data_IF_351398376091
#
_entry.id   IF_351398376091
#
_cell.length_a   1.000
_cell.length_b   1.000
_cell.length_c   1.000
_cell.angle_alpha   90.00
_cell.angle_beta   90.00
_cell.angle_gamma   90.00
#
_symmetry.space_group_name_H-M   'P 1'
#
loop_
_entity.id
_entity.type
_entity.pdbx_description
1 polymer ?
#
# COMPACT_ATOMS: atom_id res chain seq x y z
N UNK A 1 16.75 -12.33 -6.42
CA UNK A 1 17.89 -12.14 -7.35
C UNK A 1 18.78 -12.27 -6.96
N UNK A 2 20.17 -13.03 -8.04
CA UNK A 2 21.51 -12.55 -7.55
C UNK A 2 21.82 -11.86 -8.62
N UNK A 3 23.16 -11.03 -7.57
CA UNK A 3 24.56 -10.06 -8.16
C UNK A 3 25.77 -10.57 -7.66
N UNK A 4 26.25 -10.49 -8.72
CA UNK A 4 28.09 -10.76 -8.83
C UNK A 4 28.40 -9.48 -8.24
N UNK A 5 29.21 -9.65 -7.23
CA UNK A 5 30.18 -7.87 -6.15
C UNK A 5 31.33 -8.53 -6.23
N UNK A 6 32.19 -8.89 -7.47
CA UNK A 6 33.46 -9.30 -8.25
C UNK A 6 34.27 -10.30 -6.87
N UNK A 7 33.44 -10.73 -5.77
CA UNK A 7 33.97 -11.96 -4.58
C UNK A 7 33.34 -12.96 -4.39
N UNK A 8 32.20 -13.07 -5.08
CA UNK A 8 31.06 -14.39 -5.03
C UNK A 8 29.33 -13.91 -5.74
N UNK A 9 28.64 -15.20 -5.71
CA UNK A 9 27.15 -14.76 -6.08
C UNK A 9 26.57 -14.61 -4.94
N UNK A 10 26.02 -13.77 -4.84
CA UNK A 10 25.26 -13.27 -3.41
C UNK A 10 24.20 -13.18 -3.85
N UNK A 11 22.95 -14.07 -3.05
CA UNK A 11 21.13 -13.76 -3.53
C UNK A 11 21.01 -12.89 -2.55
N UNK A 12 20.43 -11.55 -3.58
CA UNK A 12 19.61 -10.77 -2.66
C UNK A 12 17.84 -11.20 -2.30
N UNK A 13 17.94 -11.20 -1.45
CA UNK A 13 16.26 -11.19 -1.32
C UNK A 13 15.60 -9.72 -1.46
N UNK A 14 14.64 -9.64 -2.68
CA UNK A 14 13.56 -8.42 -2.87
C UNK A 14 13.13 -7.99 -0.99
N UNK A 15 13.40 -6.57 -1.13
CA UNK A 15 13.19 -5.88 -0.11
C UNK A 15 12.19 -4.80 -1.13
N UNK A 16 11.01 -4.84 -0.57
CA UNK A 16 10.29 -2.94 -1.32
C UNK A 16 9.75 -2.87 0.46
N UNK A 17 9.87 -1.01 0.20
CA UNK A 17 9.16 -0.21 1.02
C UNK A 17 8.03 0.20 0.57
N UNK A 18 6.93 0.15 0.59
CA UNK A 18 6.14 0.43 0.16
C UNK A 18 4.82 1.19 0.90
N UNK A 19 5.07 3.11 0.87
CA UNK A 19 4.35 3.58 1.25
C UNK A 19 3.16 3.56 0.74
N UNK A 20 1.71 3.92 1.73
CA UNK A 20 0.39 3.45 1.28
C UNK A 20 -0.29 5.20 1.83
N UNK A 21 -0.79 5.83 0.97
CA UNK A 21 -1.78 7.27 1.92
C UNK A 21 -3.01 7.24 1.20
N UNK A 22 -4.59 6.98 1.80
CA UNK A 22 -5.65 6.75 1.05
C UNK A 22 -6.68 7.63 1.91
N UNK A 23 -7.75 7.87 1.77
CA UNK A 23 -8.85 8.97 2.34
C UNK A 23 -9.98 7.86 1.78
N UNK A 24 -10.98 7.79 2.68
CA UNK A 24 -12.41 6.93 2.91
C UNK A 24 -13.68 8.38 2.44
N UNK A 25 -14.32 8.40 1.76
CA UNK A 25 -15.50 9.24 1.55
C UNK A 25 -16.68 8.23 1.55
N UNK A 26 -17.68 8.70 2.23
CA UNK A 26 -19.06 7.53 2.68
C UNK A 26 -18.43 6.40 2.29
N UNK A 27 -19.20 5.47 1.06
CA UNK A 27 -18.66 4.33 0.53
C UNK A 27 -17.42 4.34 -0.59
N UNK A 28 -16.74 5.18 -0.60
CA UNK A 28 -15.96 5.35 -1.70
C UNK A 28 -14.40 5.37 -1.15
N UNK A 29 -13.33 4.54 -1.33
CA UNK A 29 -12.20 4.41 -0.74
C UNK A 29 -11.24 4.58 -2.64
N UNK A 30 -10.35 6.08 -1.91
CA UNK A 30 -8.94 5.95 -2.93
C UNK A 30 -7.80 5.93 -2.38
N UNK A 31 -6.85 5.30 -2.68
CA UNK A 31 -5.29 5.16 -2.18
C UNK A 31 -4.68 5.08 -3.15
N UNK A 32 -3.27 5.92 -2.88
CA UNK A 32 -2.25 5.77 -4.03
C UNK A 32 -1.15 5.31 -3.19
N UNK A 33 -0.27 4.12 -3.60
CA UNK A 33 0.70 3.64 -3.17
C UNK A 33 2.20 3.67 -3.93
N UNK A 34 2.79 4.13 -3.28
CA UNK A 34 4.70 4.03 -4.13
C UNK A 34 5.29 3.10 -3.59
N UNK A 35 5.79 1.73 -4.54
CA UNK A 35 6.79 0.65 -4.49
C UNK A 35 7.80 1.20 -4.52
N UNK A 36 9.19 1.20 -3.66
CA UNK A 36 10.67 1.18 -3.85
C UNK A 36 11.05 0.33 -3.78
N UNK A 37 11.64 -0.75 -4.57
CA UNK A 37 13.17 -1.44 -4.19
C UNK A 37 13.97 -0.93 -3.43
N UNK A 38 14.15 -1.33 -2.07
CA UNK A 38 15.09 -1.07 -1.50
C UNK A 38 16.51 -2.07 -1.25
N UNK A 39 16.79 -2.37 -3.00
CA UNK A 39 17.52 -3.55 -2.99
C UNK A 39 18.81 -3.10 -3.97
N UNK A 40 20.49 -3.81 -3.85
CA UNK A 40 21.73 -3.34 -4.35
C UNK A 40 20.97 -3.84 -6.03
N UNK A 41 20.61 -4.69 -6.17
CA UNK A 41 19.76 -5.33 -7.80
C UNK A 41 18.78 -4.30 -8.14
N UNK A 42 19.17 -3.43 -8.54
CA UNK A 42 17.88 -2.65 -9.24
C UNK A 42 17.57 -3.05 -10.40
N UNK A 43 17.05 -3.57 -11.02
CA UNK A 43 16.06 -4.16 -11.95
C UNK A 43 15.52 -2.95 -12.98
N UNK A 44 15.55 -1.77 -12.16
CA UNK A 44 14.50 -0.52 -13.06
C UNK A 44 15.35 0.58 -11.89
N UNK A 45 15.32 1.99 -12.34
CA UNK A 45 16.15 2.51 -11.47
C UNK A 45 14.58 3.88 -10.96
N UNK A 46 13.60 3.43 -11.15
CA UNK A 46 11.80 4.27 -10.77
C UNK A 46 11.48 2.78 -9.38
N UNK A 47 10.59 3.85 -8.77
CA UNK A 47 9.61 3.21 -7.81
C UNK A 47 8.30 2.98 -8.97
N UNK A 48 7.13 1.97 -8.54
CA UNK A 48 6.23 1.90 -9.05
C UNK A 48 5.13 2.81 -8.35
N UNK A 49 4.38 3.15 -9.58
CA UNK A 49 3.10 4.15 -8.65
C UNK A 49 1.88 3.17 -9.36
N UNK A 50 0.57 2.70 -7.84
CA UNK A 50 -0.37 2.20 -8.07
C UNK A 50 -1.58 3.35 -7.44
N UNK A 51 -2.86 3.26 -8.02
CA UNK A 51 -3.81 3.72 -7.77
C UNK A 51 -4.85 2.73 -7.21
N UNK A 52 -5.44 2.93 -6.42
CA UNK A 52 -6.15 1.79 -5.99
C UNK A 52 -7.62 2.34 -5.70
N UNK A 53 -8.58 2.18 -6.56
CA UNK A 53 -10.38 2.53 -6.09
C UNK A 53 -10.86 1.72 -5.36
N UNK A 54 -11.97 1.79 -4.56
CA UNK A 54 -12.50 0.45 -4.03
C UNK A 54 -14.21 1.18 -3.49
N UNK A 55 -14.86 0.44 -3.12
CA UNK A 55 -16.81 0.44 -3.20
C UNK A 55 -16.69 0.03 -1.76
N UNK A 56 -17.18 0.15 -1.00
CA UNK A 56 -18.06 -0.54 0.13
C UNK A 56 -19.11 -0.89 -0.33
N UNK A 57 -19.08 -2.24 -0.69
CA UNK A 57 -20.97 -2.84 -0.80
C UNK A 57 -21.13 -3.36 0.25
N UNK A 58 -22.57 -3.81 0.61
CA UNK A 58 -23.27 -4.19 1.35
C UNK A 58 -23.02 -3.79 3.14
N UNK A 59 -22.10 -2.63 3.27
CA UNK A 59 -21.76 -2.18 5.00
C UNK A 59 -22.75 -2.04 5.11
N UNK A 60 -23.13 -2.35 6.38
CA UNK A 60 -23.81 -2.09 7.66
C UNK A 60 -23.48 -0.84 8.27
N UNK A 61 -24.72 0.45 8.05
CA UNK A 61 -23.97 1.50 9.05
C UNK A 61 -24.07 1.58 9.99
N UNK A 62 -22.73 2.22 9.80
CA UNK A 62 -21.80 2.75 11.74
C UNK A 62 -22.74 2.70 12.88
N UNK A 63 -22.08 1.88 13.55
CA UNK A 63 -22.89 1.89 15.22
C UNK A 63 -23.51 3.32 15.77
N UNK A 64 -22.67 4.62 15.25
CA UNK A 64 -22.86 6.14 15.69
C UNK A 64 -23.12 6.86 14.52
N UNK A 65 -23.98 6.08 12.99
CA UNK A 65 -24.28 7.16 11.58
C UNK A 65 -25.52 7.68 12.28
N UNK A 66 -26.27 7.47 13.25
CA UNK A 66 -26.90 8.08 13.90
C UNK A 66 -26.57 8.79 14.95
N UNK A 67 -27.29 10.11 14.82
CA UNK A 67 -26.98 11.15 16.01
C UNK A 67 -28.15 10.71 17.13
N UNK A 68 -27.90 9.78 18.02
CA UNK A 68 -28.75 8.75 18.69
C UNK A 68 -28.40 9.72 19.65
N UNK A 69 -29.11 10.17 20.31
CA UNK A 69 -28.97 11.08 21.61
C UNK A 69 -29.24 9.83 22.61
N UNK A 70 -28.08 9.78 23.28
CA UNK A 70 -28.37 9.11 24.65
C UNK A 70 -27.93 7.69 24.80
N UNK A 71 -26.18 7.69 24.76
CA UNK A 71 -25.40 6.87 25.29
C UNK A 71 -25.48 7.48 26.89
N UNK A 72 -25.83 7.10 27.95
CA UNK A 72 -26.10 7.51 29.24
C UNK A 72 -24.89 7.45 30.01
#
# INVERSE_FOLDING_TARGET
>A
AEYNSGSGVSSQRLQYLTPIIGVNYNKFMFAYTYSYLAGDVNFDTGGFHQITFGIDLFCKREKYDCDCPAIN
#
